data_IF_839231181995
#
_entry.id   IF_839231181995
#
_cell.length_a   1.000
_cell.length_b   1.000
_cell.length_c   1.000
_cell.angle_alpha   90.00
_cell.angle_beta   90.00
_cell.angle_gamma   90.00
#
_symmetry.space_group_name_H-M   'P 1'
#
loop_
_entity.id
_entity.type
_entity.pdbx_description
1 polymer ?
#
# COMPACT_ATOMS: atom_id res chain seq x y z
N UNK A 1 -2.65 14.20 -8.26
CA UNK A 1 -4.30 14.37 -8.08
C UNK A 1 -4.14 14.53 -9.71
N UNK A 2 -4.36 15.12 -10.49
CA UNK A 2 -5.50 14.39 -11.79
C UNK A 2 -4.95 12.95 -12.19
N UNK A 3 -4.27 12.45 -12.18
CA UNK A 3 -3.88 11.26 -12.59
C UNK A 3 -4.65 10.17 -11.51
N UNK A 4 -4.53 10.44 -10.46
CA UNK A 4 -5.01 9.54 -9.09
C UNK A 4 -6.60 9.67 -9.34
N UNK A 5 -7.59 11.12 -9.86
CA UNK A 5 -8.96 11.09 -9.83
C UNK A 5 -9.52 10.49 -11.33
N UNK A 6 -8.47 10.42 -12.29
CA UNK A 6 -8.72 9.90 -13.35
C UNK A 6 -8.54 8.90 -14.10
N UNK A 7 -7.30 8.31 -13.92
CA UNK A 7 -6.62 7.18 -14.15
C UNK A 7 -6.52 6.24 -13.19
N UNK A 8 -5.54 6.48 -12.37
CA UNK A 8 -4.77 5.57 -11.28
C UNK A 8 -6.11 4.30 -10.71
N UNK A 9 -5.45 3.08 -10.59
CA UNK A 9 -6.40 2.11 -10.42
C UNK A 9 -5.41 0.80 -9.86
N UNK A 10 -6.10 0.03 -8.89
CA UNK A 10 -4.77 -1.25 -8.64
C UNK A 10 -5.73 -2.36 -8.07
N UNK A 11 -5.82 -3.58 -8.72
CA UNK A 11 -6.70 -4.62 -8.29
C UNK A 11 -7.32 -4.44 -6.97
N UNK A 12 -6.29 -4.64 -5.92
CA UNK A 12 -6.09 -4.89 -4.76
C UNK A 12 -6.94 -3.67 -3.92
N UNK A 13 -7.53 -2.52 -4.54
CA UNK A 13 -7.78 -1.29 -4.07
C UNK A 13 -9.46 -1.87 -3.76
N UNK A 14 -10.34 -2.54 -4.60
CA UNK A 14 -11.37 -2.87 -4.33
C UNK A 14 -11.91 -3.55 -3.44
N UNK A 15 -11.46 -4.40 -2.66
CA UNK A 15 -11.22 -4.80 -0.87
C UNK A 15 -10.66 -3.80 -0.17
N UNK A 16 -9.92 -2.75 -0.27
CA UNK A 16 -9.84 -1.95 1.07
C UNK A 16 -11.19 -0.75 0.93
N UNK A 17 -11.54 -0.53 -0.64
CA UNK A 17 -12.79 0.28 -0.35
C UNK A 17 -13.90 0.04 0.57
N UNK A 18 -14.02 -1.33 0.03
CA UNK A 18 -15.25 -2.21 0.50
C UNK A 18 -15.28 -2.50 1.79
N UNK A 19 -14.00 -2.64 2.19
CA UNK A 19 -14.07 -3.08 3.49
C UNK A 19 -14.36 -1.64 4.27
N UNK A 20 -13.62 -0.23 4.12
CA UNK A 20 -13.96 1.09 4.66
C UNK A 20 -15.82 1.36 4.33
N UNK A 21 -15.97 1.46 3.47
CA UNK A 21 -17.92 0.91 3.06
C UNK A 21 -18.55 0.20 4.42
N UNK A 22 -17.87 -1.06 4.50
CA UNK A 22 -18.43 -2.03 5.35
C UNK A 22 -18.29 -1.44 7.07
N UNK A 23 -17.00 -0.81 7.25
CA UNK A 23 -16.54 -0.09 8.70
C UNK A 23 -17.68 1.14 9.22
N UNK A 24 -18.07 1.71 7.65
CA UNK A 24 -18.82 2.73 7.62
C UNK A 24 -19.92 2.79 7.93
N UNK A 25 -21.00 1.57 7.27
CA UNK A 25 -21.75 1.13 7.82
C UNK A 25 -21.78 0.10 9.05
N UNK A 26 -20.72 0.34 10.42
CA UNK A 26 -20.79 -0.33 11.17
C UNK A 26 -20.58 -1.72 11.40
N UNK A 27 -19.51 -2.55 10.44
CA UNK A 27 -18.97 -3.79 10.50
C UNK A 27 -18.09 -3.68 11.32
N UNK A 28 -17.36 -4.57 11.70
CA UNK A 28 -16.19 -4.79 12.17
C UNK A 28 -15.65 -5.61 11.54
N UNK A 29 -13.71 -5.18 11.24
CA UNK A 29 -13.47 -5.87 10.24
C UNK A 29 -12.54 -7.05 11.10
N UNK A 30 -12.79 -7.86 10.77
CA UNK A 30 -12.07 -9.49 11.26
C UNK A 30 -13.26 -10.27 11.41
N UNK A 31 -14.03 -9.68 12.77
CA UNK A 31 -15.48 -10.33 13.13
C UNK A 31 -16.52 -10.50 12.25
N UNK A 32 -17.04 -9.48 11.36
CA UNK A 32 -18.19 -9.72 10.79
C UNK A 32 -17.54 -9.62 9.00
N UNK A 33 -16.59 -9.46 8.64
CA UNK A 33 -16.71 -10.04 7.43
C UNK A 33 -14.41 -10.21 7.24
N UNK A 34 -14.12 -10.78 6.51
CA UNK A 34 -12.57 -11.20 6.19
C UNK A 34 -11.92 -9.91 5.56
N UNK A 35 -10.79 -9.52 6.67
CA UNK A 35 -9.81 -8.58 5.88
C UNK A 35 -8.44 -8.89 6.28
N UNK A 36 -7.69 -9.72 5.56
CA UNK A 36 -6.10 -9.78 5.94
C UNK A 36 -5.52 -8.88 5.93
N UNK A 37 -5.61 -7.78 6.75
CA UNK A 37 -4.64 -6.49 6.71
C UNK A 37 -4.71 -5.98 7.94
N UNK A 38 -3.60 -5.29 8.48
CA UNK A 38 -4.58 -4.15 9.82
C UNK A 38 -4.97 -3.37 9.21
N UNK A 39 -6.09 -2.92 10.21
CA UNK A 39 -7.33 -2.44 9.76
C UNK A 39 -7.43 -0.40 9.94
N UNK A 40 -6.05 -0.39 10.70
CA UNK A 40 -5.88 1.55 10.74
C UNK A 40 -6.29 2.55 9.61
N UNK A 41 -5.65 1.74 8.41
CA UNK A 41 -5.96 2.41 6.80
C UNK A 41 -7.39 2.59 7.12
N UNK A 42 -8.34 1.42 7.03
CA UNK A 42 -9.51 1.24 6.72
C UNK A 42 -10.63 1.98 7.92
N UNK A 43 -10.28 2.00 8.59
CA UNK A 43 -11.00 3.13 9.57
C UNK A 43 -10.27 4.38 9.29
N UNK A 44 -9.42 5.01 8.64
CA UNK A 44 -9.17 6.16 8.78
C UNK A 44 -10.36 6.62 6.94
N UNK A 45 -10.23 5.74 6.16
CA UNK A 45 -10.89 5.74 4.92
C UNK A 45 -12.36 5.83 5.40
N UNK A 46 -13.18 4.99 6.08
CA UNK A 46 -14.59 4.54 6.67
C UNK A 46 -14.37 6.30 7.20
N UNK A 47 -13.89 7.01 8.15
CA UNK A 47 -14.15 8.11 8.52
C UNK A 47 -14.18 8.92 7.53
N UNK A 48 -12.88 8.86 6.34
CA UNK A 48 -13.10 10.55 5.65
C UNK A 48 -14.39 9.85 4.19
N UNK A 49 -14.74 8.69 4.47
CA UNK A 49 -16.06 8.21 3.72
C UNK A 49 -17.06 8.96 4.30
N UNK A 50 -17.33 8.94 5.98
CA UNK A 50 -18.14 9.83 6.81
C UNK A 50 -18.41 11.19 6.40
N UNK A 51 -17.05 11.98 6.15
CA UNK A 51 -17.49 13.37 6.16
C UNK A 51 -17.84 13.31 4.26
N UNK A 52 -17.02 12.79 3.40
CA UNK A 52 -16.94 13.40 2.20
C UNK A 52 -17.89 12.65 1.15
N UNK A 53 -18.28 11.61 1.62
CA UNK A 53 -19.42 10.47 0.95
C UNK A 53 -18.48 9.39 0.86
N UNK A 54 -19.49 8.47 0.51
CA UNK A 54 -18.76 7.34 -0.65
C UNK A 54 -18.23 7.08 -2.19
N UNK A 55 -16.88 7.79 -2.45
CA UNK A 55 -16.46 8.56 -3.10
C UNK A 55 -15.06 7.64 -3.44
N UNK A 56 -14.98 6.85 -4.31
CA UNK A 56 -13.53 6.39 -4.84
C UNK A 56 -12.82 7.63 -5.37
N UNK A 57 -12.94 8.56 -5.97
CA UNK A 57 -12.03 10.03 -5.98
C UNK A 57 -11.61 11.04 -4.60
N UNK A 58 -12.54 10.79 -3.64
CA UNK A 58 -12.51 11.58 -2.86
C UNK A 58 -11.62 10.60 -1.52
N UNK A 59 -11.44 9.34 -1.48
CA UNK A 59 -10.58 8.50 -1.15
C UNK A 59 -8.95 8.42 -1.66
N UNK A 60 -9.11 8.66 -3.15
CA UNK A 60 -7.88 9.03 -4.01
C UNK A 60 -7.34 10.62 -3.55
N UNK A 61 -7.96 11.53 -3.37
CA UNK A 61 -7.42 12.89 -3.08
C UNK A 61 -6.63 12.78 -1.23
N UNK A 62 -7.99 11.48 -0.68
CA UNK A 62 -7.03 11.58 0.35
C UNK A 62 -5.32 11.23 0.28
N UNK A 63 -5.84 9.94 -0.34
CA UNK A 63 -4.16 8.80 -0.73
C UNK A 63 -3.13 9.94 -1.23
N UNK A 64 -3.51 10.83 -2.53
CA UNK A 64 -2.87 11.47 -3.13
C UNK A 64 -2.41 12.94 -2.11
N UNK A 65 -3.00 13.77 -1.18
CA UNK A 65 -2.92 14.64 -0.23
C UNK A 65 -1.85 14.27 0.76
N UNK A 66 -1.65 12.94 1.25
CA UNK A 66 -0.78 12.18 2.21
C UNK A 66 0.45 12.16 1.50
N UNK A 67 0.28 11.77 0.45
CA UNK A 67 1.61 10.94 -0.58
C UNK A 67 2.26 12.30 -0.62
N UNK A 68 1.51 13.48 -0.91
CA UNK A 68 1.73 14.98 -1.57
C UNK A 68 2.64 15.42 -0.36
N UNK A 69 2.36 15.49 1.00
CA UNK A 69 2.78 15.67 2.06
C UNK A 69 3.98 15.04 2.66
N UNK A 70 4.05 13.71 2.06
CA UNK A 70 5.78 12.85 2.58
C UNK A 70 6.14 13.15 1.61
N UNK A 71 6.15 13.11 0.23
CA UNK A 71 7.35 13.81 -0.94
C UNK A 71 8.29 15.19 -0.16
N UNK A 72 6.58 15.56 0.34
CA UNK A 72 7.07 17.54 0.59
C UNK A 72 7.68 17.51 1.60
N UNK A 73 7.64 16.95 2.99
CA UNK A 73 8.62 16.50 4.04
C UNK A 73 9.71 16.00 3.94
N UNK A 74 9.84 15.28 2.62
CA UNK A 74 11.42 14.66 2.21
C UNK A 74 12.06 15.27 1.64
N UNK A 75 11.75 16.44 0.85
CA UNK A 75 12.37 17.39 0.44
C UNK A 75 12.75 18.91 1.20
N UNK A 76 11.67 18.89 2.33
CA UNK A 76 12.17 19.99 2.97
C UNK A 76 13.39 19.43 4.29
N UNK A 77 13.11 18.61 4.48
CA UNK A 77 14.61 17.75 5.24
C UNK A 77 15.93 18.61 4.40
N UNK A 78 15.93 17.85 3.25
CA UNK A 78 17.13 18.38 2.63
C UNK A 78 16.92 19.68 2.52
N UNK A 79 16.18 20.42 2.17
CA UNK A 79 16.10 21.73 2.23
C UNK A 79 16.66 22.86 3.49
N UNK A 80 15.89 22.10 4.63
CA UNK A 80 16.71 22.51 5.78
C UNK A 80 17.73 22.24 6.69
N UNK A 81 18.42 20.96 6.26
CA UNK A 81 19.36 20.37 6.87
C UNK A 81 20.83 20.14 5.71
N UNK A 82 20.84 19.96 4.39
CA UNK A 82 21.46 19.53 4.10
C UNK A 82 22.86 21.05 4.28
N UNK A 83 24.13 20.51 4.46
CA UNK A 83 25.14 21.79 4.93
C UNK A 83 25.74 22.76 3.49
N UNK A 84 25.88 22.41 2.63
CA UNK A 84 25.76 23.56 1.21
C UNK A 84 24.96 24.34 1.05
N UNK A 85 25.01 25.42 1.11
CA UNK A 85 23.21 26.33 1.05
C UNK A 85 23.37 26.76 -0.58
N UNK A 86 24.03 26.80 -1.12
CA UNK A 86 24.09 26.75 -2.79
C UNK A 86 23.11 25.90 -3.39
N UNK A 87 23.51 24.30 -2.56
CA UNK A 87 23.11 23.11 -3.10
C UNK A 87 21.63 22.48 -2.60
N UNK A 88 21.23 23.42 -1.42
CA UNK A 88 19.80 22.95 -0.74
C UNK A 88 18.76 23.01 -1.23
N UNK A 89 18.42 24.05 -2.28
CA UNK A 89 17.09 24.01 -2.90
C UNK A 89 17.10 23.40 -4.09
N UNK A 90 18.04 23.00 -5.00
CA UNK A 90 17.95 22.33 -5.86
C UNK A 90 18.31 21.02 -5.64
N UNK A 91 18.71 20.22 -4.85
CA UNK A 91 18.50 18.95 -3.98
C UNK A 91 17.06 18.61 -3.10
N UNK A 92 16.57 19.82 -2.90
CA UNK A 92 15.70 19.39 -1.97
C UNK A 92 14.64 19.48 -3.27
N UNK A 93 14.95 19.55 -4.41
CA UNK A 93 13.71 19.52 -5.61
C UNK A 93 14.13 18.42 -6.32
N UNK A 94 15.76 18.18 -6.44
CA UNK A 94 15.66 16.60 -6.60
C UNK A 94 15.38 15.63 -6.02
N UNK A 95 15.47 15.54 -4.69
CA UNK A 95 14.53 14.78 -3.59
C UNK A 95 13.14 14.46 -3.68
N UNK A 96 12.23 16.05 -3.76
CA UNK A 96 11.22 15.31 -4.18
C UNK A 96 10.80 15.14 -5.54
N UNK A 97 11.59 15.00 -6.11
CA UNK A 97 11.02 14.55 -7.81
C UNK A 97 11.40 12.74 -7.83
N UNK A 98 12.91 12.73 -7.03
CA UNK A 98 12.95 11.48 -7.08
C UNK A 98 11.96 10.48 -5.89
N UNK A 99 11.50 11.42 -4.99
CA UNK A 99 10.77 10.60 -4.25
C UNK A 99 8.94 10.62 -4.99
N UNK A 100 8.78 11.65 -5.97
CA UNK A 100 7.39 12.12 -6.12
C UNK A 100 7.31 11.38 -7.69
N UNK A 101 7.84 11.18 -8.10
CA UNK A 101 8.08 10.66 -9.59
C UNK A 101 8.27 8.90 -9.96
N UNK A 102 8.79 9.01 -8.55
CA UNK A 102 8.56 7.20 -8.45
C UNK A 102 7.72 6.59 -9.05
N UNK A 103 7.88 6.00 -9.90
CA UNK A 103 6.58 4.96 -10.23
C UNK A 103 5.46 4.29 -9.24
N UNK A 104 6.23 3.89 -8.34
CA UNK A 104 5.58 2.84 -7.48
C UNK A 104 4.75 3.75 -6.15
N UNK A 105 5.44 5.26 -6.11
CA UNK A 105 4.72 5.99 -5.30
C UNK A 105 3.59 7.01 -6.11
N UNK A 106 4.38 7.48 -7.01
CA UNK A 106 3.00 7.88 -8.17
C UNK A 106 1.61 7.28 -8.24
N UNK A 107 1.69 5.83 -8.65
CA UNK A 107 0.47 5.01 -8.15
C UNK A 107 -0.26 4.96 -7.50
N UNK A 108 0.69 3.39 -6.47
CA UNK A 108 -0.16 3.20 -5.45
C UNK A 108 0.32 4.00 -3.92
N UNK A 109 0.65 5.25 -3.91
CA UNK A 109 0.53 6.42 -3.22
C UNK A 109 -0.68 7.33 -2.98
N UNK A 110 -1.04 6.85 -4.31
CA UNK A 110 -2.22 8.06 -4.63
C UNK A 110 -3.66 7.15 -4.91
N UNK A 111 -3.64 6.01 -4.56
CA UNK A 111 -5.05 5.53 -4.69
C UNK A 111 -5.62 4.53 -3.36
N UNK A 112 -6.82 4.13 -3.38
CA UNK A 112 -7.34 3.80 -1.97
C UNK A 112 -6.98 2.41 -1.39
N UNK A 113 -5.79 2.21 -1.49
CA UNK A 113 -4.85 0.93 -0.28
C UNK A 113 -4.04 1.87 0.71
N UNK A 114 -4.11 0.90 1.37
CA UNK A 114 -3.02 1.54 2.62
C UNK A 114 -1.86 2.19 2.87
N UNK A 115 -1.04 2.47 1.65
CA UNK A 115 0.42 2.91 1.12
C UNK A 115 0.27 4.17 1.50
N UNK A 116 -0.12 5.58 0.55
CA UNK A 116 -0.66 6.91 0.79
C UNK A 116 -0.13 7.56 2.52
N UNK A 117 -1.28 6.88 2.86
CA UNK A 117 -1.35 7.04 4.46
C UNK A 117 -0.04 6.16 4.85
N UNK A 118 0.35 5.29 5.01
CA UNK A 118 1.42 4.63 6.10
C UNK A 118 2.98 5.22 5.49
N UNK A 119 2.89 5.51 4.21
CA UNK A 119 3.74 6.15 3.18
C UNK A 119 4.04 7.69 4.28
N UNK A 120 3.57 8.10 4.45
CA UNK A 120 3.07 9.38 5.20
C UNK A 120 3.40 9.87 6.06
N UNK A 121 3.27 8.65 7.00
CA UNK A 121 3.32 8.53 8.65
C UNK A 121 4.63 7.71 8.98
N UNK A 122 5.29 7.18 7.67
CA UNK A 122 6.69 6.94 8.20
C UNK A 122 7.50 7.56 7.92
N UNK A 123 7.60 8.69 6.78
CA UNK A 123 8.25 10.00 6.43
C UNK A 123 8.06 10.76 7.89
N UNK A 124 6.69 10.93 8.20
CA UNK A 124 6.64 11.84 9.65
C UNK A 124 7.39 11.52 10.36
N UNK A 125 7.40 9.93 10.93
CA UNK A 125 7.97 9.05 11.85
C UNK A 125 9.90 9.80 11.28
N UNK A 126 10.07 9.26 10.81
CA UNK A 126 11.65 9.79 10.57
C UNK A 126 11.69 11.14 10.65
N UNK A 127 11.00 12.33 10.15
CA UNK A 127 11.04 13.28 10.44
C UNK A 127 11.18 13.99 12.06
N UNK A 128 9.87 13.80 12.47
CA UNK A 128 9.99 13.82 14.26
C UNK A 128 11.02 12.97 15.07
N UNK A 129 11.49 11.81 14.40
CA UNK A 129 12.64 11.42 15.13
C UNK A 129 13.65 12.38 15.42
N UNK A 130 14.20 13.15 14.00
CA UNK A 130 15.25 13.87 14.48
C UNK A 130 14.65 15.10 15.34
N UNK A 131 13.67 15.80 15.51
CA UNK A 131 13.49 16.51 16.27
C UNK A 131 13.51 16.28 17.99
N UNK A 132 13.41 15.05 17.85
CA UNK A 132 13.22 13.81 19.37
C UNK A 132 14.22 13.97 19.83
N UNK A 133 15.57 14.11 18.85
CA UNK A 133 17.15 13.70 19.40
C UNK A 133 17.42 15.72 19.31
N UNK A 134 17.13 16.26 19.05
CA UNK A 134 17.40 17.60 19.28
C UNK A 134 16.87 18.47 20.19
N UNK A 135 15.63 17.93 20.66
CA UNK A 135 14.46 19.09 21.90
C UNK A 135 14.82 18.09 22.75
N UNK A 136 14.69 18.26 24.12
CA UNK A 136 14.33 17.77 25.45
C UNK A 136 13.43 17.27 26.07
N UNK A 137 11.79 18.13 24.83
CA UNK A 137 10.64 17.81 25.57
C UNK A 137 10.40 15.91 25.30
N UNK A 138 9.61 14.91 26.08
CA UNK A 138 9.06 13.93 25.61
C UNK A 138 7.85 14.28 24.73
N UNK A 139 6.94 15.25 24.53
CA UNK A 139 5.83 15.10 23.26
C UNK A 139 6.59 14.42 21.99
N UNK A 140 8.31 15.27 21.71
CA UNK A 140 8.39 14.34 20.16
C UNK A 140 8.98 12.80 19.85
N UNK A 141 9.09 12.21 21.60
CA UNK A 141 9.03 10.71 21.51
C UNK A 141 7.75 10.28 21.08
N UNK A 142 6.88 10.60 21.93
CA UNK A 142 5.63 9.86 21.70
C UNK A 142 5.01 10.33 20.52
N UNK A 143 5.41 11.27 19.99
CA UNK A 143 4.94 11.58 18.19
C UNK A 143 5.68 10.39 17.27
N UNK A 144 6.78 10.86 17.75
CA UNK A 144 7.33 9.26 16.71
C UNK A 144 7.22 8.33 16.98
N UNK A 145 6.70 7.29 18.49
CA UNK A 145 6.17 6.40 18.03
C UNK A 145 5.18 6.33 17.43
N UNK A 146 3.90 7.05 17.66
CA UNK A 146 2.59 7.30 17.29
C UNK A 146 2.51 6.92 15.88
N UNK A 147 3.23 7.90 15.29
CA UNK A 147 3.59 8.43 13.46
C UNK A 147 4.16 6.49 13.08
N UNK A 148 5.25 6.09 13.68
CA UNK A 148 5.37 5.20 13.32
C UNK A 148 4.46 3.35 13.76
N UNK A 149 4.46 3.56 14.80
CA UNK A 149 2.76 2.92 15.57
C UNK A 149 1.49 2.87 14.38
N UNK A 150 1.22 4.21 14.09
CA UNK A 150 0.21 4.03 13.17
C UNK A 150 0.56 3.65 11.66
N UNK A 151 1.73 4.20 11.20
CA UNK A 151 2.21 3.31 10.12
C UNK A 151 2.25 1.95 9.99
N UNK A 152 2.68 1.23 11.27
CA UNK A 152 2.46 -0.38 11.16
C UNK A 152 1.25 -0.99 11.35
N UNK A 153 0.26 -0.36 11.76
CA UNK A 153 -0.74 -0.44 11.93
C UNK A 153 -1.98 -0.22 11.00
N UNK A 154 -0.98 0.38 10.05
CA UNK A 154 -1.96 0.59 8.61
C UNK A 154 -1.53 -0.11 7.64
N UNK A 155 -0.04 -0.94 7.83
CA UNK A 155 0.62 -1.64 6.81
C UNK A 155 1.50 -2.52 7.64
N UNK A 156 1.57 -3.51 7.93
CA UNK A 156 2.67 -4.38 8.69
C UNK A 156 3.98 -4.19 7.99
N UNK A 157 4.15 -3.95 6.72
CA UNK A 157 5.04 -3.30 5.72
C UNK A 157 6.05 -2.67 5.85
N UNK A 158 5.88 -1.46 6.81
CA UNK A 158 6.12 -0.88 7.50
C UNK A 158 6.42 -0.63 9.22
N UNK A 159 6.67 -2.14 9.59
CA UNK A 159 6.67 -2.44 10.81
C UNK A 159 8.30 -2.54 11.15
N UNK A 160 9.21 -2.44 10.39
CA UNK A 160 10.71 -2.34 10.58
C UNK A 160 10.85 -0.62 10.95
N UNK A 161 10.33 0.11 10.64
CA UNK A 161 10.40 1.87 11.41
C UNK A 161 10.43 2.07 12.25
N UNK A 162 9.61 1.22 13.40
CA UNK A 162 9.51 1.92 14.72
C UNK A 162 11.06 1.22 15.47
N UNK A 163 11.24 0.20 15.30
CA UNK A 163 12.42 -0.33 16.35
C UNK A 163 13.77 0.28 15.61
N UNK A 164 13.85 0.70 14.04
CA UNK A 164 15.57 0.99 14.28
C UNK A 164 14.98 2.65 14.51
N UNK A 165 14.02 3.46 14.35
CA UNK A 165 13.56 5.03 15.19
C UNK A 165 14.21 5.00 16.78
N UNK A 166 13.58 3.67 17.58
CA UNK A 166 13.70 3.60 18.48
C UNK A 166 15.22 3.59 19.14
N UNK A 167 15.79 2.53 18.05
CA UNK A 167 17.66 2.29 18.74
C UNK A 167 18.34 3.68 18.73
N UNK A 168 17.85 4.21 17.36
CA UNK A 168 18.66 5.54 16.80
C UNK A 168 18.02 6.59 18.01
N UNK A 169 17.08 6.84 18.30
CA UNK A 169 17.14 7.51 19.57
C UNK A 169 17.16 7.43 20.42
N UNK A 170 17.52 6.59 20.89
CA UNK A 170 18.38 6.03 22.46
C UNK A 170 19.56 6.27 22.50
N UNK A 171 20.08 6.14 20.90
CA UNK A 171 21.68 6.12 20.54
C UNK A 171 22.29 7.53 20.68
N UNK A 172 21.67 8.21 19.68
CA UNK A 172 21.54 9.29 20.49
C UNK A 172 21.24 10.85 20.79
N UNK A 173 20.45 10.61 21.91
CA UNK A 173 19.71 11.06 23.16
C UNK A 173 20.73 11.30 23.60
N UNK A 174 20.73 12.56 24.82
CA UNK A 174 21.67 12.94 25.29
C UNK A 174 21.00 12.00 26.83
N UNK A 175 22.24 11.69 27.65
CA UNK A 175 22.30 9.90 28.27
C UNK A 175 21.41 10.16 29.76
N UNK A 176 21.20 11.23 30.25
CA UNK A 176 20.13 11.71 31.39
C UNK A 176 18.60 10.96 31.12
N UNK A 177 18.45 11.28 29.36
CA UNK A 177 16.90 11.00 29.61
C UNK A 177 16.81 10.28 28.20
N UNK A 178 17.53 9.34 27.75
CA UNK A 178 17.16 8.69 26.79
C UNK A 178 16.41 7.57 27.04
N UNK A 179 16.47 6.74 28.19
CA UNK A 179 15.24 5.57 28.62
C UNK A 179 13.98 6.10 28.58
N UNK A 180 13.85 7.36 28.84
CA UNK A 180 12.54 7.85 29.16
C UNK A 180 11.89 8.48 28.08
N UNK A 181 12.73 8.79 27.01
CA UNK A 181 12.39 8.85 25.51
C UNK A 181 12.18 7.74 24.79
N UNK A 182 12.62 6.50 25.60
CA UNK A 182 12.48 4.82 24.69
C UNK A 182 11.03 4.74 25.10
N UNK A 183 10.76 4.90 26.61
CA UNK A 183 9.68 4.63 27.27
C UNK A 183 8.62 4.80 26.68
N UNK A 184 8.49 6.78 26.06
CA UNK A 184 7.13 6.84 26.02
C UNK A 184 7.06 6.82 24.11
N UNK A 185 8.30 6.91 23.86
CA UNK A 185 8.22 6.33 22.46
C UNK A 185 7.73 4.86 22.05
N UNK A 186 7.46 3.77 22.99
CA UNK A 186 7.22 2.45 22.83
C UNK A 186 5.62 2.63 23.35
N UNK A 187 5.12 3.11 24.11
CA UNK A 187 3.65 3.69 24.71
C UNK A 187 2.93 4.52 23.63
N UNK A 188 3.68 5.74 23.19
CA UNK A 188 3.07 6.38 21.45
C UNK A 188 2.84 4.74 20.26
N UNK A 189 3.51 3.91 20.26
CA UNK A 189 3.77 2.93 19.15
C UNK A 189 2.98 2.18 19.53
N UNK A 190 2.74 1.74 20.72
CA UNK A 190 1.39 1.16 21.09
C UNK A 190 0.21 1.52 20.85
N UNK A 191 -0.08 2.56 21.24
CA UNK A 191 -1.15 3.56 21.38
C UNK A 191 -2.25 3.38 19.97
N UNK A 192 -2.04 3.14 18.83
CA UNK A 192 -2.58 3.01 17.27
C UNK A 192 -3.16 1.85 17.26
N UNK A 193 -2.80 0.89 17.93
CA UNK A 193 -2.97 -0.58 18.01
C UNK A 193 -4.49 -1.03 19.03
N UNK A 194 -4.44 0.25 20.03
CA UNK A 194 -5.78 -0.08 20.88
C UNK A 194 -7.10 -1.01 20.07
N UNK A 195 -7.16 -0.26 18.76
CA UNK A 195 -8.40 -0.90 18.06
C UNK A 195 -8.40 -2.33 18.47
N UNK A 196 -7.28 -3.16 16.95
CA UNK A 196 -6.62 -4.18 17.01
C UNK A 196 -6.47 -4.99 18.21
N UNK A 197 -6.47 -3.97 19.12
CA UNK A 197 -5.82 -4.98 20.43
C UNK A 197 -7.71 -5.35 20.99
N UNK A 198 -8.56 -4.34 21.08
CA UNK A 198 -9.89 -4.56 21.51
C UNK A 198 -10.39 -6.11 20.74
N UNK A 199 -10.34 -6.33 19.14
CA UNK A 199 -10.83 -6.91 18.63
C UNK A 199 -10.06 -8.22 18.51
N UNK A 200 -8.55 -8.65 18.96
CA UNK A 200 -7.99 -9.10 19.45
C UNK A 200 -8.56 -10.21 20.35
N UNK A 201 -9.16 -8.90 21.65
CA UNK A 201 -9.44 -9.69 23.16
C UNK A 201 -10.92 -10.23 22.68
N UNK A 202 -11.56 -10.21 21.68
CA UNK A 202 -13.08 -10.63 21.33
C UNK A 202 -12.95 -11.77 20.93
N UNK A 203 -11.95 -12.03 19.67
CA UNK A 203 -11.71 -12.77 18.92
C UNK A 203 -9.92 -13.11 18.52
N UNK A 204 -8.83 -13.63 19.64
CA UNK A 204 -8.27 -14.03 19.12
C UNK A 204 -7.62 -15.04 18.07
N UNK A 205 -8.35 -15.96 18.09
CA UNK A 205 -7.80 -17.04 16.83
C UNK A 205 -8.46 -16.44 15.29
N UNK A 206 -9.32 -15.70 15.47
CA UNK A 206 -9.77 -14.86 14.01
C UNK A 206 -8.92 -13.50 13.90
N UNK A 207 -8.60 -12.73 14.32
CA UNK A 207 -7.93 -11.80 14.67
C UNK A 207 -6.30 -12.16 13.82
N UNK A 208 -5.90 -12.82 14.62
CA UNK A 208 -4.44 -13.44 14.51
C UNK A 208 -4.52 -14.05 13.21
N UNK A 209 -5.39 -14.67 12.82
CA UNK A 209 -5.44 -15.22 11.40
C UNK A 209 -5.39 -14.59 9.74
N UNK A 210 -6.29 -12.83 10.26
CA UNK A 210 -6.27 -12.22 9.41
C UNK A 210 -5.05 -11.29 9.55
N UNK A 211 -4.22 -10.86 10.62
CA UNK A 211 -3.29 -10.12 10.51
C UNK A 211 -1.69 -10.75 10.49
N UNK A 212 -1.29 -12.07 10.62
CA UNK A 212 -0.35 -13.02 10.64
C UNK A 212 -0.56 -14.11 9.85
N UNK A 213 -1.44 -15.15 10.29
CA UNK A 213 -1.80 -16.63 9.62
C UNK A 213 -1.59 -16.54 8.20
N UNK A 214 -2.84 -15.89 8.01
CA UNK A 214 -3.01 -15.64 6.21
C UNK A 214 -1.53 -15.26 5.41
N UNK A 215 -0.90 -14.41 5.69
CA UNK A 215 0.38 -13.99 5.21
C UNK A 215 1.05 -14.90 5.11
N UNK A 216 1.69 -15.68 6.54
CA UNK A 216 2.50 -16.24 6.65
C UNK A 216 2.03 -18.00 6.09
N UNK A 217 1.30 -18.05 6.03
CA UNK A 217 1.00 -19.74 5.71
C UNK A 217 -0.17 -20.10 4.62
N UNK A 218 -0.54 -19.01 4.73
CA UNK A 218 -2.10 -19.21 3.49
C UNK A 218 -2.13 -18.76 1.84
N UNK A 219 -1.47 -17.05 2.16
CA UNK A 219 -1.44 -16.49 0.63
C UNK A 219 -0.39 -17.17 -0.31
N UNK A 220 0.57 -18.22 0.28
CA UNK A 220 1.25 -18.56 -0.70
C UNK A 220 1.10 -20.42 -1.08
N UNK A 221 0.03 -21.05 -0.65
CA UNK A 221 -0.27 -22.27 -0.68
C UNK A 221 -0.86 -22.42 -1.94
N UNK A 222 -1.55 -21.16 -2.65
CA UNK A 222 -2.20 -21.87 -4.22
C UNK A 222 -1.81 -20.90 -5.38
N UNK A 223 -0.67 -20.30 -5.03
CA UNK A 223 0.42 -19.83 -6.11
C UNK A 223 2.05 -20.45 -6.71
N UNK A 224 1.14 -20.76 -7.52
CA UNK A 224 2.73 -21.59 -8.44
C UNK A 224 3.74 -20.90 -9.23
N UNK A 225 4.93 -21.10 -8.65
CA UNK A 225 5.51 -19.69 -9.14
C UNK A 225 6.04 -18.69 -8.79
N UNK A 226 5.37 -18.26 -7.08
CA UNK A 226 5.66 -17.29 -6.27
C UNK A 226 7.28 -16.81 -5.90
N UNK A 227 8.02 -17.78 -6.30
CA UNK A 227 9.77 -17.88 -5.89
C UNK A 227 10.57 -17.01 -7.30
N UNK A 228 9.91 -17.65 -8.39
CA UNK A 228 10.22 -16.70 -9.18
C UNK A 228 9.34 -15.25 -9.50
N UNK A 229 8.28 -15.30 -9.25
CA UNK A 229 7.41 -13.66 -8.91
C UNK A 229 8.61 -12.85 -8.04
N UNK A 230 9.19 -13.23 -6.93
CA UNK A 230 10.10 -12.28 -5.55
C UNK A 230 11.44 -12.65 -6.44
N UNK A 231 11.80 -13.42 -6.96
CA UNK A 231 13.25 -13.18 -7.76
C UNK A 231 13.35 -12.00 -9.05
N UNK A 232 12.08 -12.00 -9.70
CA UNK A 232 11.62 -11.41 -10.73
C UNK A 232 11.45 -9.37 -10.15
N UNK A 233 10.91 -9.71 -8.67
CA UNK A 233 10.68 -8.30 -8.30
C UNK A 233 11.65 -7.68 -8.14
N UNK A 234 12.56 -8.51 -7.06
CA UNK A 234 13.77 -8.60 -6.25
C UNK A 234 14.99 -7.85 -7.93
N UNK A 235 14.93 -8.11 -9.11
CA UNK A 235 15.77 -8.24 -10.25
C UNK A 235 15.22 -7.00 -11.00
N UNK A 236 13.76 -6.40 -10.97
CA UNK A 236 13.09 -5.29 -11.60
C UNK A 236 13.86 -4.17 -11.34
N UNK A 237 14.57 -3.56 -9.71
CA UNK A 237 15.25 -2.39 -9.87
C UNK A 237 16.36 -2.37 -10.68
N UNK A 238 17.21 -3.53 -11.26
CA UNK A 238 18.07 -3.03 -12.16
C UNK A 238 17.52 -2.87 -13.79
N UNK A 239 16.39 -3.39 -14.27
CA UNK A 239 15.38 -2.86 -15.08
C UNK A 239 15.26 -1.70 -15.15
N UNK A 240 14.85 -1.27 -14.02
CA UNK A 240 14.06 0.34 -14.23
C UNK A 240 15.43 1.18 -14.45
N UNK A 241 15.70 1.77 -14.90
CA UNK A 241 16.56 2.84 -15.06
C UNK A 241 16.48 3.84 -14.39
N UNK A 242 15.64 4.79 -14.07
CA UNK A 242 15.17 5.81 -12.83
C UNK A 242 15.96 5.02 -11.41
N UNK A 243 15.33 3.72 -11.28
CA UNK A 243 15.46 3.46 -9.83
C UNK A 243 17.01 3.01 -9.56
N UNK A 244 17.89 2.32 -10.36
CA UNK A 244 19.17 2.20 -10.63
C UNK A 244 19.97 3.30 -10.39
N UNK A 245 19.72 4.29 -11.04
CA UNK A 245 20.11 5.72 -11.07
C UNK A 245 20.23 6.17 -9.74
N UNK A 246 18.87 6.39 -8.95
CA UNK A 246 18.87 6.63 -7.74
C UNK A 246 19.56 5.74 -6.50
N UNK A 247 19.20 4.36 -6.62
CA UNK A 247 19.97 3.69 -6.32
C UNK A 247 21.38 4.03 -6.39
N UNK A 248 22.01 3.99 -6.94
CA UNK A 248 23.63 4.22 -7.38
C UNK A 248 23.89 5.33 -6.67
N UNK A 249 23.29 6.70 -7.16
CA UNK A 249 23.75 8.25 -6.25
C UNK A 249 23.24 8.16 -4.69
N UNK A 250 22.60 7.29 -4.62
CA UNK A 250 22.51 6.77 -2.48
C UNK A 250 23.89 6.36 -2.29
N UNK A 251 24.21 4.99 -2.90
CA UNK A 251 25.73 4.76 -2.93
C UNK A 251 26.71 5.38 -2.61
N UNK A 252 26.60 6.25 -3.94
CA UNK A 252 27.59 7.25 -3.71
C UNK A 252 27.24 7.85 -2.72
N UNK A 253 26.53 8.74 -2.33
CA UNK A 253 26.22 9.10 -1.19
C UNK A 253 26.68 8.92 -0.23
N UNK A 254 26.32 7.77 0.17
CA UNK A 254 26.46 6.79 1.26
C UNK A 254 28.10 6.66 1.49
N UNK A 255 29.00 6.43 0.90
CA UNK A 255 30.17 6.44 0.68
C UNK A 255 31.11 7.83 0.53
N UNK A 256 30.05 9.25 0.02
CA UNK A 256 30.75 10.22 -0.18
C UNK A 256 30.60 10.82 1.41
N UNK A 257 29.72 10.15 2.14
CA UNK A 257 29.39 10.89 3.54
C UNK A 257 30.60 9.74 5.11
N UNK A 258 30.81 8.24 4.57
CA UNK A 258 31.26 7.61 5.30
C UNK A 258 33.08 8.10 5.48
N UNK A 259 33.32 8.84 3.58
CA UNK A 259 34.78 8.60 3.36
C UNK A 259 35.54 10.43 3.52
N UNK A 260 34.59 11.27 2.80
CA UNK A 260 35.05 12.01 2.34
C UNK A 260 34.33 13.57 2.95
N UNK A 261 33.48 13.33 3.69
CA UNK A 261 32.24 14.49 4.10
C UNK A 261 33.10 15.33 5.48
N UNK A 262 33.36 16.28 5.48
CA UNK A 262 33.64 16.91 6.77
C UNK A 262 31.94 17.60 6.96
N UNK A 263 31.28 17.02 7.54
CA UNK A 263 29.98 16.84 7.53
C UNK A 263 29.83 17.13 9.38
N UNK A 264 28.80 17.68 10.05
CA UNK A 264 28.85 17.31 11.53
C UNK A 264 28.61 16.08 12.08
N UNK A 265 29.16 15.27 13.02
CA UNK A 265 28.39 14.20 13.19
C UNK A 265 27.20 13.74 13.31
N UNK A 266 26.50 14.66 13.83
CA UNK A 266 25.00 14.82 14.31
C UNK A 266 24.33 14.42 12.29
N UNK A 267 24.70 15.87 11.65
CA UNK A 267 23.84 15.43 10.36
C UNK A 267 24.29 14.47 9.63
N UNK A 268 25.82 13.45 9.53
CA UNK A 268 26.04 12.51 9.38
C UNK A 268 25.34 10.80 9.97
N UNK A 269 25.18 11.27 10.88
CA UNK A 269 24.03 10.48 12.04
C UNK A 269 22.50 9.95 11.57
N UNK A 270 22.08 11.18 10.64
CA UNK A 270 20.46 11.61 10.71
C UNK A 270 20.58 10.85 8.56
N UNK A 271 21.84 10.87 7.90
CA UNK A 271 21.56 10.24 6.67
C UNK A 271 21.98 8.84 7.53
N UNK A 272 23.25 8.14 8.05
CA UNK A 272 22.68 6.68 8.27
C UNK A 272 21.52 6.35 8.81
N UNK A 273 20.44 7.10 9.65
CA UNK A 273 19.57 6.97 9.75
C UNK A 273 18.35 6.32 8.24
N UNK A 274 18.44 7.40 7.46
CA UNK A 274 17.76 6.77 6.33
C UNK A 274 18.77 5.59 5.79
N UNK A 275 19.71 5.54 5.75
CA UNK A 275 20.20 3.95 5.57
C UNK A 275 20.05 2.90 5.45
N UNK A 276 20.25 3.10 7.57
CA UNK A 276 19.26 1.92 8.23
C UNK A 276 17.97 1.79 8.01
N UNK A 277 16.98 2.91 8.02
CA UNK A 277 15.69 2.36 7.70
C UNK A 277 15.59 2.12 6.19
N UNK A 278 16.21 2.43 4.90
CA UNK A 278 16.20 1.65 3.80
C UNK A 278 16.92 0.33 3.93
N UNK A 279 17.71 0.06 4.79
CA UNK A 279 18.06 -1.48 4.04
C UNK A 279 16.94 -2.22 5.56
N UNK A 280 16.83 -1.95 6.23
CA UNK A 280 15.50 -2.73 7.43
C UNK A 280 14.60 -2.96 7.03
N UNK A 281 14.04 -1.97 5.94
CA UNK A 281 12.78 -1.79 4.92
C UNK A 281 12.69 -2.71 4.04
N UNK A 282 13.88 -2.73 3.29
CA UNK A 282 13.98 -3.58 2.03
C UNK A 282 14.67 -5.11 2.74
N UNK A 283 14.88 -5.06 3.64
CA UNK A 283 15.24 -6.88 4.14
C UNK A 283 13.68 -7.38 3.69
N UNK A 284 12.89 -6.20 5.35
CA UNK A 284 11.48 -7.02 5.67
C UNK A 284 10.71 -6.86 4.62
N UNK A 285 10.70 -6.23 2.99
CA UNK A 285 9.90 -6.56 2.45
C UNK A 285 10.20 -7.77 1.25
N UNK A 286 11.72 -7.82 1.17
CA UNK A 286 12.16 -9.01 0.26
C UNK A 286 11.68 -9.96 0.94
N UNK A 287 11.37 -9.94 2.30
CA UNK A 287 11.37 -11.46 3.13
C UNK A 287 9.61 -12.25 2.80
N UNK A 288 9.02 -10.71 2.37
CA UNK A 288 7.56 -10.86 2.15
C UNK A 288 7.29 -12.22 0.99
N UNK A 289 6.31 -12.81 1.15
CA UNK A 289 6.35 -13.81 0.27
C UNK A 289 4.60 -14.16 -0.32
N UNK A 290 4.14 -13.62 -1.33
CA UNK A 290 5.07 -13.38 -2.19
C UNK A 290 5.45 -11.73 -1.98
N UNK A 291 6.58 -11.26 -2.51
CA UNK A 291 6.55 -10.06 -2.57
C UNK A 291 6.30 -9.00 -3.99
N UNK A 292 6.26 -7.58 -3.71
CA UNK A 292 5.68 -6.94 -4.90
C UNK A 292 6.68 -5.65 -4.61
N UNK A 293 7.08 -4.97 -6.25
CA UNK A 293 7.25 -3.69 -6.37
C UNK A 293 6.97 -2.88 -5.53
N UNK A 294 5.45 -2.72 -5.68
CA UNK A 294 4.85 -1.50 -5.15
C UNK A 294 5.13 -1.53 -3.72
N UNK A 295 5.42 -2.62 -2.27
CA UNK A 295 6.11 -2.46 -1.68
C UNK A 295 7.42 -1.30 -1.57
N UNK A 296 8.21 -1.34 -1.86
CA UNK A 296 9.33 -0.72 -2.19
C UNK A 296 9.21 0.60 -2.31
N UNK A 297 8.26 1.06 -2.29
CA UNK A 297 8.10 2.79 -2.15
C UNK A 297 7.87 3.10 -0.58
N UNK A 298 7.73 2.60 0.44
CA UNK A 298 8.18 2.78 1.63
C UNK A 298 9.70 3.39 1.66
N UNK A 299 10.79 2.57 0.71
CA UNK A 299 12.33 2.79 1.16
C UNK A 299 12.56 4.18 0.34
N UNK A 300 11.52 4.86 -0.71
CA UNK A 300 12.27 5.61 -1.28
C UNK A 300 12.50 6.93 -0.99
N UNK A 301 11.96 7.50 0.10
CA UNK A 301 12.21 8.60 0.74
C UNK A 301 13.41 8.67 1.38
N UNK A 302 14.17 7.68 1.68
CA UNK A 302 15.01 7.15 2.55
C UNK A 302 16.49 7.22 1.41
N UNK A 303 16.17 6.78 0.19
CA UNK A 303 17.28 6.11 -0.93
C UNK A 303 17.01 7.91 -1.38
N UNK A 304 16.06 8.44 -1.52
CA UNK A 304 16.48 10.21 -2.15
C UNK A 304 16.86 11.17 -1.21
N UNK A 305 17.08 10.71 0.30
CA UNK A 305 17.93 11.64 0.71
C UNK A 305 19.54 11.12 0.54
N UNK A 306 19.57 9.89 0.94
CA UNK A 306 21.05 9.28 0.31
C UNK A 306 21.35 9.77 -0.97
N UNK A 307 20.61 9.80 -1.89
CA UNK A 307 20.71 10.23 -3.05
C UNK A 307 21.40 11.71 -3.81
N UNK A 308 20.79 12.45 -2.69
CA UNK A 308 21.48 14.33 -2.58
C UNK A 308 22.52 13.87 -2.27
N UNK A 309 23.14 13.43 -1.34
CA UNK A 309 24.61 13.40 -1.05
C UNK A 309 25.60 12.93 -2.21
N UNK A 310 24.87 11.76 -2.74
CA UNK A 310 25.82 11.48 -3.88
C UNK A 310 25.49 12.54 -5.09
N UNK A 311 24.25 12.98 -5.28
CA UNK A 311 24.28 14.07 -6.74
C UNK A 311 25.14 15.06 -6.69
N UNK A 312 25.45 15.65 -4.87
CA UNK A 312 26.12 16.60 -4.84
C UNK A 312 27.78 16.61 -4.54
N UNK A 313 27.87 15.03 -4.07
CA UNK A 313 29.46 14.94 -4.37
C UNK A 313 30.10 14.61 -5.87
N UNK A 314 29.18 13.80 -7.24
CA UNK A 314 29.26 14.08 -8.26
C UNK A 314 29.19 15.10 -8.88
N UNK A 315 28.11 15.70 -8.53
CA UNK A 315 27.85 17.40 -9.73
C UNK A 315 28.60 18.34 -8.98
N UNK A 316 29.54 18.49 -7.75
CA UNK A 316 29.96 19.70 -7.79
C UNK A 316 31.44 19.32 -8.35
N UNK A 317 31.95 17.99 -8.83
CA UNK A 317 33.32 17.73 -9.39
C UNK A 317 32.76 17.88 -10.52
N UNK A 318 31.36 17.75 -11.68
CA UNK A 318 31.18 17.73 -12.93
C UNK A 318 31.13 19.23 -13.46
N UNK A 319 30.14 19.75 -12.66
CA UNK A 319 29.71 21.24 -12.69
C UNK A 319 30.76 22.21 -11.87
N UNK A 320 31.00 23.28 -12.12
CA UNK A 320 31.19 24.25 -11.08
C UNK A 320 30.87 24.19 -9.86
N UNK A 321 30.72 24.23 -9.21
CA UNK A 321 30.03 24.63 -7.87
C UNK A 321 28.92 25.83 -8.10
N UNK A 322 29.14 26.91 -8.89
CA UNK A 322 28.20 27.56 -9.13
C UNK A 322 27.01 27.51 -10.15
N UNK A 323 27.15 26.45 -10.79
CA UNK A 323 25.71 25.69 -11.55
C UNK A 323 25.06 24.23 -10.89
N UNK A 324 24.52 24.14 -9.64
CA UNK A 324 24.03 23.15 -8.89
C UNK A 324 22.69 22.61 -9.67
N UNK A 325 22.06 23.22 -10.33
CA UNK A 325 20.92 22.84 -11.16
C UNK A 325 20.95 22.18 -12.51
N UNK A 326 22.43 22.34 -12.79
CA UNK A 326 22.49 21.14 -14.60
C UNK A 326 22.17 19.76 -14.23
N UNK A 327 23.11 19.00 -12.77
CA UNK A 327 22.48 17.69 -12.61
C UNK A 327 21.44 17.54 -11.94
N UNK A 328 20.58 18.15 -11.88
CA UNK A 328 19.21 18.01 -11.06
C UNK A 328 18.73 18.24 -11.95
N UNK A 329 18.38 19.46 -13.22
CA UNK A 329 18.12 19.21 -14.12
C UNK A 329 18.01 17.90 -15.00
N UNK A 330 19.10 17.34 -15.46
CA UNK A 330 19.26 15.65 -15.88
C UNK A 330 18.54 15.09 -15.60
N UNK A 331 18.63 14.60 -13.64
CA UNK A 331 18.11 14.01 -13.37
C UNK A 331 16.79 14.05 -13.33
N UNK A 332 16.17 15.25 -13.32
CA UNK A 332 14.78 15.45 -13.48
C UNK A 332 14.49 15.06 -14.89
N UNK A 333 14.75 14.98 -15.87
CA UNK A 333 14.27 14.80 -16.86
C UNK A 333 14.70 13.27 -17.19
N UNK A 334 15.40 12.21 -16.70
CA UNK A 334 15.34 11.34 -16.98
C UNK A 334 14.20 10.17 -16.11
N UNK A 335 13.82 10.84 -14.26
CA UNK A 335 12.55 10.62 -14.22
C UNK A 335 11.39 11.07 -14.50
N UNK A 336 11.20 11.90 -15.24
CA UNK A 336 10.03 12.36 -16.08
C UNK A 336 9.99 11.37 -17.18
N UNK A 337 10.67 10.69 -17.67
CA UNK A 337 10.85 9.97 -18.96
C UNK A 337 10.89 8.64 -18.43
N UNK A 338 11.29 8.63 -17.21
CA UNK A 338 10.95 6.81 -16.41
C UNK A 338 9.51 7.00 -16.23
N UNK A 339 8.92 7.96 -15.27
CA UNK A 339 7.86 7.96 -15.25
C UNK A 339 6.60 8.15 -16.47
N UNK A 340 6.98 8.66 -17.04
CA UNK A 340 5.88 8.52 -18.66
C UNK A 340 5.90 7.12 -19.52
N UNK A 341 7.58 6.56 -19.32
CA UNK A 341 7.01 4.68 -19.88
C UNK A 341 6.21 4.62 -19.01
N UNK A 342 6.17 4.23 -17.57
CA UNK A 342 5.53 3.33 -16.92
C UNK A 342 4.13 3.83 -17.35
N UNK A 343 3.70 5.40 -17.01
CA UNK A 343 2.65 5.27 -17.55
C UNK A 343 1.85 5.31 -18.49
N UNK A 344 2.97 4.70 -20.17
CA UNK A 344 2.57 4.35 -21.10
C UNK A 344 2.48 3.04 -20.82
N UNK A 345 2.76 2.15 -20.24
CA UNK A 345 3.32 0.80 -20.43
C UNK A 345 1.70 0.47 -19.89
N UNK A 346 1.27 0.97 -18.82
CA UNK A 346 0.09 0.88 -17.99
C UNK A 346 -1.44 1.37 -18.91
N UNK A 347 -1.04 1.71 -20.35
CA UNK A 347 -2.38 2.64 -20.56
C UNK A 347 -3.78 1.56 -21.04
N UNK A 348 -3.21 -0.02 -20.96
CA UNK A 348 -4.39 -0.69 -21.48
C UNK A 348 -4.93 -1.43 -20.13
N UNK A 349 -4.37 -1.18 -19.64
CA UNK A 349 -5.12 -1.91 -18.33
C UNK A 349 -6.33 -1.18 -17.65
N UNK A 350 -7.05 -1.71 -17.37
CA UNK A 350 -8.68 -1.09 -16.94
C UNK A 350 -8.36 -0.06 -15.89
N UNK A 351 -9.78 0.63 -15.95
CA UNK A 351 -9.63 1.73 -15.01
C UNK A 351 -10.79 2.27 -14.45
N UNK A 352 -11.16 3.32 -13.65
CA UNK A 352 -12.05 3.61 -12.72
C UNK A 352 -13.64 3.21 -13.95
N UNK A 353 -13.70 3.88 -14.68
CA UNK A 353 -14.82 4.08 -16.21
C UNK A 353 -15.32 2.61 -16.06
N UNK A 354 -13.96 1.66 -16.62
CA UNK A 354 -14.44 0.25 -16.74
C UNK A 354 -15.00 -0.56 -15.78
N UNK A 355 -14.80 -0.29 -14.41
CA UNK A 355 -15.78 -0.46 -13.22
C UNK A 355 -17.02 -0.12 -13.50
N UNK A 356 -16.76 1.38 -13.39
CA UNK A 356 -18.39 2.08 -13.36
C UNK A 356 -19.16 1.23 -14.59
N UNK A 357 -18.98 1.25 -15.97
CA UNK A 357 -19.87 0.65 -17.00
C UNK A 357 -19.81 -0.80 -16.53
N UNK A 358 -19.23 -1.89 -15.82
CA UNK A 358 -19.65 -3.29 -15.62
C UNK A 358 -20.71 -2.79 -14.22
N UNK A 359 -20.58 -2.23 -13.35
CA UNK A 359 -21.33 -1.87 -12.11
C UNK A 359 -22.50 -1.25 -12.68
N UNK A 360 -22.73 -0.63 -13.73
CA UNK A 360 -23.87 0.48 -14.58
C UNK A 360 -24.67 -1.53 -14.91
N UNK A 361 -23.94 -2.18 -15.69
CA UNK A 361 -24.52 -3.19 -16.34
C UNK A 361 -25.39 -4.47 -15.47
N UNK A 362 -24.49 -4.43 -14.39
CA UNK A 362 -25.02 -5.51 -13.40
C UNK A 362 -26.17 -5.07 -12.55
N UNK A 363 -26.16 -3.49 -12.47
CA UNK A 363 -27.79 -2.59 -12.08
C UNK A 363 -28.61 -2.90 -12.58
N UNK A 364 -28.20 -3.11 -14.18
CA UNK A 364 -29.41 -2.87 -14.78
C UNK A 364 -30.16 -4.25 -15.11
N UNK A 365 -28.91 -5.17 -14.66
CA UNK A 365 -29.62 -6.36 -15.31
C UNK A 365 -30.30 -7.36 -13.86
N UNK A 366 -29.80 -6.55 -13.11
CA UNK A 366 -30.33 -7.56 -11.46
C UNK A 366 -31.10 -6.67 -11.10
N UNK A 367 -32.44 -7.86 -11.03
CA UNK A 367 -33.78 -7.37 -10.33
C UNK A 367 -33.80 -6.74 -8.59
N UNK A 368 -34.50 -5.85 -8.23
CA UNK A 368 -34.49 -5.44 -7.00
C UNK A 368 -34.20 -6.08 -5.75
N UNK A 369 -33.51 -6.25 -4.91
CA UNK A 369 -32.89 -7.03 -4.01
C UNK A 369 -33.02 -8.73 -3.72
N UNK A 370 -32.26 -9.09 -5.88
CA UNK A 370 -31.83 -9.86 -5.80
C UNK A 370 -30.10 -9.98 -5.52
N UNK A 371 -29.62 -11.37 -4.76
CA UNK A 371 -28.44 -11.39 -4.89
C UNK A 371 -27.27 -11.75 -6.17
N UNK A 372 -26.28 -10.49 -6.11
CA UNK A 372 -25.12 -10.33 -6.99
C UNK A 372 -24.36 -11.67 -6.18
N UNK A 373 -23.00 -11.83 -7.20
CA UNK A 373 -21.51 -12.66 -6.78
C UNK A 373 -21.16 -11.38 -8.05
N UNK A 374 -20.06 -10.86 -7.64
CA UNK A 374 -19.66 -9.77 -8.14
C UNK A 374 -17.99 -9.36 -7.53
N UNK A 375 -16.99 -8.79 -7.86
CA UNK A 375 -15.84 -8.37 -7.67
C UNK A 375 -15.97 -7.38 -6.35
N UNK A 376 -15.26 -6.57 -5.92
CA UNK A 376 -15.05 -5.97 -4.21
C UNK A 376 -15.51 -4.51 -5.30
N UNK A 377 -14.76 -4.31 -6.26
CA UNK A 377 -15.12 -2.96 -7.28
C UNK A 377 -16.82 -2.68 -6.89
N UNK A 378 -17.05 -3.64 -7.90
CA UNK A 378 -18.79 -3.59 -8.19
C UNK A 378 -19.58 -3.27 -7.14
N UNK A 379 -19.34 -4.26 -5.77
CA UNK A 379 -20.17 -3.78 -4.89
C UNK A 379 -20.24 -2.45 -3.89
N UNK A 380 -18.60 -1.84 -3.91
CA UNK A 380 -18.30 -0.77 -3.84
C UNK A 380 -19.00 0.55 -4.45
N UNK A 381 -19.09 0.40 -5.75
CA UNK A 381 -19.55 1.10 -6.77
C UNK A 381 -21.00 0.81 -6.63
N UNK A 382 -22.06 -0.27 -6.38
CA UNK A 382 -23.03 -0.41 -6.25
C UNK A 382 -23.95 0.17 -4.72
N UNK A 383 -22.49 0.48 -3.87
CA UNK A 383 -22.88 0.58 -2.30
C UNK A 383 -23.79 -0.23 -2.14
N UNK A 384 -23.44 -1.60 -2.14
CA UNK A 384 -24.12 -3.49 -1.36
C UNK A 384 -23.39 -3.85 -0.38
N UNK A 385 -23.74 -4.42 0.28
CA UNK A 385 -23.16 -5.32 0.89
C UNK A 385 -23.47 -6.70 0.49
N UNK A 386 -22.18 -7.10 0.24
CA UNK A 386 -21.81 -8.39 -0.41
C UNK A 386 -22.52 -9.41 0.22
N UNK A 387 -23.22 -10.78 -0.21
CA UNK A 387 -23.17 -11.66 0.69
C UNK A 387 -22.39 -12.48 1.50
N UNK A 388 -22.63 -12.99 2.85
CA UNK A 388 -21.71 -12.80 3.60
C UNK A 388 -20.00 -14.15 2.93
N UNK A 389 -19.08 -14.10 3.38
CA UNK A 389 -18.34 -14.55 2.67
C UNK A 389 -18.02 -14.49 0.98
N UNK A 390 -17.65 -13.02 0.87
CA UNK A 390 -17.80 -12.50 -0.67
C UNK A 390 -17.11 -11.32 -0.29
N UNK A 391 -16.96 -10.79 0.60
CA UNK A 391 -16.19 -9.69 1.29
C UNK A 391 -15.35 -9.50 0.47
N UNK A 392 -14.19 -10.46 0.13
CA UNK A 392 -12.82 -10.78 -0.62
C UNK A 392 -12.91 -11.89 -1.29
N UNK A 393 -12.17 -11.29 -2.64
CA UNK A 393 -12.98 -12.28 -3.89
C UNK A 393 -11.96 -13.47 -3.59
N UNK A 394 -10.60 -13.41 -3.32
CA UNK A 394 -9.82 -14.65 -3.06
C UNK A 394 -10.04 -15.22 -1.96
N UNK A 395 -11.01 -15.01 -1.16
CA UNK A 395 -10.91 -16.00 -0.18
C UNK A 395 -11.82 -17.09 -0.29
N UNK A 396 -12.32 -17.72 -1.29
CA UNK A 396 -12.87 -18.92 -1.95
C UNK A 396 -11.30 -19.62 -2.14
N UNK A 397 -10.51 -19.14 -2.61
CA UNK A 397 -8.84 -19.81 -2.61
C UNK A 397 -8.66 -20.57 -1.43
N UNK A 398 -9.28 -20.51 -0.35
CA UNK A 398 -8.89 -20.69 0.92
C UNK A 398 -9.65 -21.78 1.33
N UNK A 399 -9.17 -23.05 0.40
CA UNK A 399 -9.68 -24.55 0.51
C UNK A 399 -9.01 -25.23 1.63
N UNK A 400 -8.26 -25.00 1.98
CA UNK A 400 -6.90 -25.87 3.34
C UNK A 400 -7.75 -25.51 4.72
N UNK A 401 -8.32 -24.43 4.87
CA UNK A 401 -8.84 -24.24 6.23
C UNK A 401 -9.68 -25.25 6.88
N UNK A 402 -9.69 -25.43 7.98
CA UNK A 402 -10.91 -25.90 8.84
C UNK A 402 -12.12 -25.32 9.16
N UNK A 403 -13.04 -26.12 8.48
CA UNK A 403 -14.75 -25.88 8.40
C UNK A 403 -15.26 -24.37 9.11
N UNK A 404 -14.57 -25.42 11.00
CA UNK A 404 -15.56 -23.98 11.84
C UNK A 404 -14.54 -23.05 11.94
N UNK A 405 -13.26 -22.98 11.51
CA UNK A 405 -12.69 -21.44 11.04
C UNK A 405 -13.23 -21.12 10.05
N UNK A 406 -13.17 -21.48 9.04
CA UNK A 406 -13.89 -21.08 7.65
C UNK A 406 -15.14 -20.30 8.40
N UNK A 407 -15.73 -20.66 8.82
CA UNK A 407 -17.25 -19.88 9.16
C UNK A 407 -16.81 -18.84 10.11
N UNK A 408 -15.94 -18.88 10.94
CA UNK A 408 -15.50 -17.99 11.57
C UNK A 408 -14.90 -17.16 11.41
N UNK A 409 -14.12 -16.58 10.03
CA UNK A 409 -13.52 -15.93 9.03
C UNK A 409 -14.36 -15.35 8.04
N UNK A 410 -15.33 -15.81 7.74
CA UNK A 410 -16.23 -15.82 6.80
C UNK A 410 -16.21 -15.94 5.50
N UNK A 411 -15.55 -17.56 5.55
CA UNK A 411 -14.82 -18.09 4.42
C UNK A 411 -15.84 -18.66 3.54
N UNK A 412 -16.44 -18.43 2.34
CA UNK A 412 -16.89 -19.69 1.19
C UNK A 412 -15.74 -20.23 0.45
N UNK A 413 -15.95 -21.25 1.22
CA UNK A 413 -15.13 -22.69 0.20
C UNK A 413 -15.61 -22.19 -0.79
N UNK A 414 -14.40 -22.93 -1.88
CA UNK A 414 -14.86 -23.20 -3.34
C UNK A 414 -15.93 -24.01 -4.05
N UNK A 415 -15.80 -24.97 -3.35
CA UNK A 415 -17.05 -26.13 -3.00
C UNK A 415 -18.48 -25.42 -3.08
N UNK A 416 -18.56 -24.72 -2.08
CA UNK A 416 -19.84 -24.55 -1.31
C UNK A 416 -20.33 -23.42 -2.24
N UNK A 417 -19.07 -22.65 -2.87
CA UNK A 417 -19.44 -21.09 -3.84
C UNK A 417 -19.90 -22.06 -5.40
N UNK A 418 -19.39 -22.52 -5.51
CA UNK A 418 -19.95 -23.66 -6.68
C UNK A 418 -21.22 -24.16 -6.46
N UNK A 419 -21.81 -24.75 -5.27
CA UNK A 419 -22.76 -25.15 -4.97
C UNK A 419 -24.12 -24.69 -5.25
N UNK A 420 -24.09 -23.20 -4.60
CA UNK A 420 -24.40 -21.84 -4.37
C UNK A 420 -24.74 -21.46 -5.85
N UNK A 421 -23.81 -21.27 -6.61
CA UNK A 421 -24.10 -20.28 -8.24
C UNK A 421 -25.18 -21.78 -8.93
N UNK A 422 -24.42 -23.21 -9.09
CA UNK A 422 -25.25 -24.20 -9.87
C UNK A 422 -26.91 -24.34 -8.76
N UNK A 423 -27.10 -23.80 -8.01
CA UNK A 423 -28.18 -23.68 -7.28
C UNK A 423 -29.29 -22.71 -7.74
N UNK A 424 -28.35 -21.47 -7.92
CA UNK A 424 -28.59 -20.06 -8.37
C UNK A 424 -29.17 -19.41 -7.32
N UNK A 425 -28.38 -19.17 -6.61
CA UNK A 425 -28.66 -18.39 -5.30
C UNK A 425 -28.22 -17.04 -5.96
N UNK A 426 -27.46 -16.58 -6.76
CA UNK A 426 -27.18 -15.54 -7.66
C UNK A 426 -28.18 -15.23 -9.41
N UNK A 427 -28.93 -14.30 -9.14
CA UNK A 427 -30.09 -13.61 -10.25
C UNK A 427 -28.17 -13.44 -11.30
N UNK A 428 -27.53 -12.30 -10.71
CA UNK A 428 -26.30 -12.08 -11.56
C UNK A 428 -25.05 -12.32 -11.13
N UNK A 429 -24.26 -12.80 -11.94
CA UNK A 429 -22.87 -13.04 -11.56
C UNK A 429 -21.94 -12.37 -12.51
N UNK A 430 -20.99 -11.61 -12.04
CA UNK A 430 -20.21 -10.80 -12.95
C UNK A 430 -18.69 -11.22 -12.21
N UNK A 431 -17.88 -10.95 -13.24
CA UNK A 431 -16.21 -11.79 -12.67
C UNK A 431 -15.25 -11.14 -13.70
N UNK A 432 -14.46 -10.57 -13.46
CA UNK A 432 -12.90 -9.68 -14.17
C UNK A 432 -12.19 -10.49 -14.57
N UNK A 433 -12.32 -11.31 -13.97
CA UNK A 433 -10.65 -12.38 -14.33
C UNK A 433 -10.82 -13.18 -15.53
N UNK A 434 -9.29 -12.97 -16.12
CA UNK A 434 -9.32 -13.53 -17.59
C UNK A 434 -9.09 -15.15 -16.88
N UNK A 435 -9.71 -15.76 -15.81
CA UNK A 435 -9.55 -17.06 -15.16
C UNK A 435 -10.26 -18.06 -15.82
N UNK A 436 -9.96 -18.22 -16.99
CA UNK A 436 -10.52 -19.35 -17.73
C UNK A 436 -11.01 -21.03 -16.56
N UNK A 437 -10.70 -21.06 -15.80
CA UNK A 437 -10.75 -21.87 -14.94
C UNK A 437 -11.98 -21.87 -14.21
N UNK A 438 -12.15 -20.45 -13.16
CA UNK A 438 -13.01 -20.27 -12.39
C UNK A 438 -14.34 -19.61 -13.74
N UNK A 439 -14.40 -19.87 -15.07
CA UNK A 439 -15.56 -19.36 -15.67
C UNK A 439 -16.00 -20.34 -15.81
N UNK A 440 -14.94 -22.06 -16.23
CA UNK A 440 -15.29 -22.97 -17.05
C UNK A 440 -15.30 -24.41 -15.71
N UNK A 441 -15.21 -23.99 -14.39
CA UNK A 441 -15.26 -24.73 -13.10
C UNK A 441 -16.98 -24.21 -13.02
N UNK A 442 -17.18 -23.16 -12.71
CA UNK A 442 -18.61 -22.35 -12.60
C UNK A 442 -19.80 -23.06 -13.71
N UNK A 443 -19.42 -23.38 -15.04
CA UNK A 443 -20.43 -23.58 -16.37
C UNK A 443 -21.36 -22.26 -16.39
N UNK A 444 -20.60 -21.03 -16.34
CA UNK A 444 -21.24 -19.99 -15.77
C UNK A 444 -22.46 -19.60 -17.35
N UNK A 445 -22.07 -20.41 -18.65
CA UNK A 445 -22.38 -20.14 -20.15
C UNK A 445 -23.74 -21.27 -19.80
N UNK A 446 -23.65 -22.42 -19.09
CA UNK A 446 -24.36 -23.14 -19.23
C UNK A 446 -25.80 -23.25 -18.19
N UNK A 447 -25.52 -22.07 -17.21
CA UNK A 447 -26.67 -21.86 -15.89
C UNK A 447 -27.15 -20.29 -16.54
N UNK A 448 -26.85 -19.73 -16.86
CA UNK A 448 -26.96 -18.39 -17.53
C UNK A 448 -27.89 -18.35 -19.18
N UNK A 449 -28.81 -17.81 -19.10
CA UNK A 449 -29.27 -17.52 -20.58
C UNK A 449 -28.60 -16.16 -21.37
N UNK A 450 -28.18 -15.81 -20.55
CA UNK A 450 -27.62 -14.17 -21.51
C UNK A 450 -26.57 -13.66 -20.71
N UNK A 451 -25.70 -13.42 -20.99
CA UNK A 451 -23.85 -12.56 -20.69
C UNK A 451 -23.78 -11.96 -21.82
N UNK A 452 -22.65 -10.78 -21.37
CA UNK A 452 -22.11 -10.05 -22.01
C UNK A 452 -20.53 -9.30 -21.56
N UNK A 453 -19.82 -9.52 -22.27
CA UNK A 453 -18.68 -8.39 -22.34
C UNK A 453 -18.13 -7.25 -22.43
N UNK A 454 -18.12 -6.71 -21.18
CA UNK A 454 -18.21 -5.14 -20.32
C UNK A 454 -16.78 -4.73 -20.13
N UNK A 455 -16.12 -4.50 -20.50
CA UNK A 455 -14.27 -3.99 -20.93
C UNK A 455 -13.78 -4.72 -20.18
N UNK A 456 -14.11 -6.23 -20.72
CA UNK A 456 -13.09 -7.11 -20.41
C UNK A 456 -13.25 -8.11 -18.75
N UNK A 457 -14.55 -7.27 -18.53
CA UNK A 457 -15.60 -8.40 -17.14
C UNK A 457 -16.61 -9.00 -17.79
N UNK A 458 -16.85 -9.92 -17.46
CA UNK A 458 -18.52 -10.63 -18.10
C UNK A 458 -19.48 -10.65 -17.23
N UNK A 459 -20.43 -10.12 -17.68
CA UNK A 459 -21.86 -10.05 -16.27
C UNK A 459 -22.62 -11.42 -17.06
N UNK A 460 -23.14 -12.33 -16.28
CA UNK A 460 -24.01 -13.12 -16.57
C UNK A 460 -25.24 -13.27 -16.02
N UNK A 461 -26.29 -12.94 -16.62
CA UNK A 461 -27.94 -12.85 -15.75
C UNK A 461 -29.09 -13.69 -17.15
N UNK A 462 -30.16 -13.68 -16.64
CA UNK A 462 -31.31 -14.59 -17.12
C UNK A 462 -30.91 -15.89 -16.67
N UNK A 463 -30.97 -16.68 -15.66
CA UNK A 463 -30.84 -17.83 -14.86
C UNK A 463 -31.53 -18.73 -16.08
N UNK A 464 -31.18 -19.56 -16.28
CA UNK A 464 -32.09 -21.11 -17.08
C UNK A 464 -32.60 -21.43 -15.81
N UNK A 465 -33.70 -21.97 -16.24
CA UNK A 465 -34.58 -23.00 -15.65
C UNK A 465 -33.62 -24.08 -15.36
N UNK A 466 -33.52 -24.71 -14.10
CA UNK A 466 -33.38 -26.26 -13.89
C UNK A 466 -33.92 -27.28 -14.42
N UNK A 467 -32.86 -27.48 -15.39
CA UNK A 467 -33.83 -29.01 -16.11
C UNK A 467 -34.51 -29.64 -14.96
N UNK A 468 -35.82 -29.69 -15.47
CA UNK A 468 -36.48 -30.79 -14.25
C UNK A 468 -35.98 -32.17 -14.24
N UNK A 469 -35.12 -32.55 -13.75
CA UNK A 469 -34.66 -33.79 -13.91
C UNK A 469 -36.31 -34.98 -14.29
N UNK A 470 -35.47 -35.74 -14.98
CA UNK A 470 -36.78 -36.95 -15.89
C UNK A 470 -36.08 -37.73 -14.74
N UNK A 471 -37.09 -37.99 -13.55
CA UNK A 471 -37.07 -39.14 -13.00
C UNK A 471 -37.14 -40.27 -13.36
#
# INVERSE_FOLDING_TARGET
>A
MVYSVTWAVAWDEGFHLLAAQLIHAGKRPYLDFLFPQTALNAYWVAMWMGIFGQSWRMVHVLAATTTAGAVWMTGDYVLRKFPVPEWRVPLAIAVALATGLNAEVFQFGTIGQGYGFAFFLTVAAYRISVLSVERNALLWPVLTGLAAGAAAASTLLTAPVAPVLLLWMVVHSRTGNRWAKGAVFLVGTFFPFLPLLRLFLESPRVVRFNVFDYHLFFRQLEWEGAIQHDIGVLISWIDSAPATLVGLLALAGLFFIFRRSNWDRRLRSEFYLCAWLALALSIHLSIAHPTFERYFLFTTPFVAILASAGLYDIGSRLSSQQRPWRPVLFLALLLSLGLAKAIYDRRDNMNWRDFQQVAQKVRQVTPAGQLVMADEFVYFLLRQTPPSGMELEDSHKLNSIPKDLAAALHVVPRSELEKQVRLGKFSTVETCDDDDERIQDLHLTQLYARWEDVSGCVVYWDKRPAAASKK
#
